data_IF_896939116518
#
_entry.id   IF_896939116518
#
_cell.length_a   1.000
_cell.length_b   1.000
_cell.length_c   1.000
_cell.angle_alpha   90.00
_cell.angle_beta   90.00
_cell.angle_gamma   90.00
#
_symmetry.space_group_name_H-M   'P 1'
#
loop_
_entity.id
_entity.type
_entity.pdbx_description
1 polymer ?
#
# COMPACT_ATOMS: atom_id res chain seq x y z
N UNK A 1 -5.05 -7.13 1.39
CA UNK A 1 -4.03 -6.01 2.14
C UNK A 1 -5.02 -4.67 1.58
N UNK A 2 -5.59 -4.39 0.51
CA UNK A 2 -6.34 -2.64 0.83
C UNK A 2 -7.29 -2.26 1.84
N UNK A 3 -8.23 -3.17 2.44
CA UNK A 3 -9.11 -3.33 3.04
C UNK A 3 -8.38 -2.91 4.82
N UNK A 4 -7.42 -3.63 4.93
CA UNK A 4 -7.36 -3.70 6.35
C UNK A 4 -5.97 -2.34 6.43
N UNK A 5 -4.95 -2.34 5.90
CA UNK A 5 -4.89 -1.06 5.83
C UNK A 5 -5.39 -0.28 5.05
N UNK A 6 -5.99 0.21 4.17
CA UNK A 6 -6.88 1.31 4.05
C UNK A 6 -8.23 1.43 4.59
N UNK A 7 -8.62 0.45 5.15
CA UNK A 7 -10.38 0.99 5.82
C UNK A 7 -10.20 0.87 7.58
N UNK A 8 -9.34 -0.51 8.18
CA UNK A 8 -9.18 -0.37 9.56
C UNK A 8 -8.11 0.21 9.70
N UNK A 9 -6.75 -0.17 9.75
CA UNK A 9 -5.79 0.53 10.26
C UNK A 9 -5.58 2.19 10.09
N UNK A 10 -6.15 2.44 8.65
CA UNK A 10 -5.98 4.12 8.36
C UNK A 10 -6.93 4.44 9.14
N UNK A 11 -8.57 4.06 9.42
CA UNK A 11 -9.51 4.64 10.22
C UNK A 11 -9.18 4.99 11.63
N UNK A 12 -8.56 3.71 12.61
CA UNK A 12 -8.18 4.06 13.48
C UNK A 12 -7.19 4.76 13.49
N UNK A 13 -6.30 4.45 13.58
CA UNK A 13 -5.26 5.74 13.50
C UNK A 13 -5.94 7.30 12.88
N UNK A 14 -6.24 7.35 12.43
CA UNK A 14 -7.51 9.07 11.49
C UNK A 14 -8.12 9.03 12.74
N UNK A 15 -8.62 8.53 13.18
CA UNK A 15 -9.47 8.69 14.67
C UNK A 15 -8.94 9.20 15.96
N UNK A 16 -7.88 8.35 16.15
CA UNK A 16 -6.87 8.87 17.16
C UNK A 16 -5.68 10.20 16.72
N UNK A 17 -5.15 10.20 16.13
CA UNK A 17 -4.04 10.88 15.82
C UNK A 17 -4.25 11.85 14.48
N UNK A 18 -5.73 11.83 14.28
CA UNK A 18 -5.93 12.47 12.87
C UNK A 18 -5.47 12.06 11.24
N UNK A 19 -6.13 12.75 10.47
CA UNK A 19 -6.17 12.05 9.10
C UNK A 19 -4.52 12.21 8.20
N UNK A 20 -3.60 12.34 8.92
CA UNK A 20 -2.60 12.73 8.12
C UNK A 20 -1.91 11.49 8.96
N UNK A 21 -1.66 11.29 9.99
CA UNK A 21 -1.28 9.92 11.01
C UNK A 21 -1.66 9.37 10.84
N UNK A 22 -3.06 9.09 10.04
CA UNK A 22 -3.50 7.75 9.82
C UNK A 22 -3.08 7.32 8.44
N UNK A 23 -2.84 8.00 7.44
CA UNK A 23 -1.76 8.05 6.45
C UNK A 23 -0.69 7.56 6.19
N UNK A 24 0.39 8.01 6.94
CA UNK A 24 1.36 8.10 7.20
C UNK A 24 1.79 6.27 8.34
N UNK A 25 0.99 6.31 9.15
CA UNK A 25 0.76 5.09 10.34
C UNK A 25 0.86 3.60 9.00
N UNK A 26 -0.59 3.72 8.23
CA UNK A 26 -0.85 2.55 7.23
C UNK A 26 0.00 2.53 6.40
N UNK A 27 0.82 3.14 5.88
CA UNK A 27 1.48 3.29 4.90
C UNK A 27 3.37 2.34 4.79
N UNK A 28 3.33 3.07 6.42
CA UNK A 28 4.53 2.76 6.69
C UNK A 28 4.52 0.96 7.06
N UNK A 29 3.20 0.76 8.20
CA UNK A 29 2.92 -1.29 8.17
C UNK A 29 3.30 -1.61 6.74
N UNK A 30 2.81 -1.04 6.27
CA UNK A 30 2.04 -1.73 4.65
C UNK A 30 3.86 -1.72 4.16
N UNK A 31 4.51 -1.08 4.16
CA UNK A 31 5.92 -0.95 4.01
C UNK A 31 6.42 -2.40 4.80
N UNK A 32 6.60 -1.98 6.17
CA UNK A 32 7.03 -3.20 6.65
C UNK A 32 6.88 -4.39 6.68
N UNK A 33 5.20 -4.88 5.77
CA UNK A 33 4.67 -5.76 5.16
C UNK A 33 5.78 -5.84 3.90
N UNK A 34 5.64 -5.15 3.23
CA UNK A 34 6.83 -5.57 1.75
C UNK A 34 8.24 -5.58 2.26
N UNK A 35 8.78 -5.34 2.97
CA UNK A 35 10.53 -5.53 3.75
C UNK A 35 10.29 -6.99 3.37
N UNK A 36 9.52 -7.63 4.34
CA UNK A 36 9.77 -9.31 4.09
C UNK A 36 9.37 -10.01 2.93
N UNK A 37 8.00 -9.80 2.29
CA UNK A 37 7.22 -10.72 1.74
C UNK A 37 7.10 -9.66 0.04
N UNK A 38 7.45 -8.28 -0.17
CA UNK A 38 7.42 -7.82 -1.25
C UNK A 38 8.34 -8.08 -1.97
N UNK A 39 8.43 -7.27 -3.72
CA UNK A 39 9.08 -7.31 -4.02
C UNK A 39 9.71 -6.67 -5.19
N UNK A 40 11.08 -6.43 -4.88
CA UNK A 40 12.04 -6.40 -4.12
C UNK A 40 11.48 -7.08 -2.68
N UNK A 41 12.07 -7.27 -2.21
CA UNK A 41 12.39 -7.48 -0.45
C UNK A 41 13.73 -6.82 -0.08
N UNK A 42 13.69 -6.78 1.21
CA UNK A 42 14.49 -5.81 2.21
C UNK A 42 14.24 -4.39 2.30
N UNK A 43 14.94 -3.46 2.46
CA UNK A 43 15.24 -2.08 2.05
C UNK A 43 14.13 -1.10 1.17
N UNK A 44 14.80 -2.03 0.14
CA UNK A 44 13.94 -1.56 -1.49
C UNK A 44 12.90 -2.09 -1.03
N UNK A 45 11.96 -2.85 -0.89
CA UNK A 45 10.72 -3.12 -0.32
C UNK A 45 10.26 -2.68 0.56
N UNK A 46 10.74 -2.22 1.61
CA UNK A 46 10.12 -0.93 2.55
C UNK A 46 9.97 0.44 1.92
N UNK A 47 10.70 0.72 1.17
CA UNK A 47 10.71 1.99 0.52
C UNK A 47 9.44 1.98 -0.18
N UNK A 48 9.76 0.94 -1.26
CA UNK A 48 9.13 1.02 -2.31
C UNK A 48 7.52 0.87 -1.65
N UNK A 49 6.93 -0.18 -0.77
CA UNK A 49 5.67 -0.85 -0.16
C UNK A 49 5.59 0.49 0.24
N UNK A 50 6.32 1.50 0.81
CA UNK A 50 5.64 2.63 1.85
C UNK A 50 5.36 3.71 0.90
N UNK A 51 5.31 4.16 0.03
CA UNK A 51 5.45 4.76 -1.04
C UNK A 51 4.17 4.35 -1.70
N UNK A 52 4.27 3.29 -2.47
CA UNK A 52 3.11 2.55 -2.57
C UNK A 52 1.71 2.72 -1.84
N UNK A 53 1.89 2.62 -0.29
CA UNK A 53 0.94 2.81 0.55
C UNK A 53 0.62 4.62 0.80
N UNK A 54 1.52 5.11 0.67
CA UNK A 54 0.97 6.49 0.73
C UNK A 54 -0.03 6.41 -0.07
N UNK A 55 0.52 6.63 -1.49
CA UNK A 55 0.09 6.57 -2.95
C UNK A 55 -1.60 6.25 -2.76
N UNK A 56 -1.83 4.97 -2.17
CA UNK A 56 -2.99 4.23 -2.75
C UNK A 56 -3.90 5.15 -1.12
N UNK A 57 -3.20 5.13 0.18
CA UNK A 57 -3.90 5.76 1.17
C UNK A 57 -4.37 7.16 0.85
N UNK A 58 -3.70 8.05 -0.18
CA UNK A 58 -4.05 9.48 -0.62
C UNK A 58 -5.07 8.79 -1.37
N UNK A 59 -5.08 8.32 -2.21
CA UNK A 59 -6.08 7.70 -3.32
C UNK A 59 -7.69 7.63 -2.76
N UNK A 60 -7.76 7.08 -1.62
CA UNK A 60 -8.76 6.48 -0.57
C UNK A 60 -9.02 7.78 0.17
N UNK A 61 -8.00 8.77 0.69
CA UNK A 61 -8.42 9.86 1.27
C UNK A 61 -9.48 10.93 0.15
N UNK A 62 -8.70 10.90 -1.18
CA UNK A 62 -9.32 11.88 -1.96
C UNK A 62 -10.58 11.01 -2.73
N UNK A 63 -10.68 10.11 -3.14
CA UNK A 63 -12.13 9.41 -3.81
C UNK A 63 -13.11 8.67 -2.23
N UNK A 64 -12.84 8.87 -1.47
CA UNK A 64 -13.47 8.27 -0.14
C UNK A 64 -13.87 6.30 -0.43
N UNK A 65 -13.38 5.98 -1.54
CA UNK A 65 -13.57 4.89 -2.52
C UNK A 65 -12.46 3.95 -1.96
N UNK A 66 -12.47 3.01 -1.12
CA UNK A 66 -11.49 2.03 -1.08
C UNK A 66 -11.22 0.56 -2.15
N UNK A 67 -12.61 0.65 -2.76
CA UNK A 67 -12.87 -0.29 -4.24
C UNK A 67 -11.29 0.31 -5.54
N UNK A 68 -11.43 1.90 -5.29
CA UNK A 68 -10.27 2.59 -6.29
C UNK A 68 -9.33 2.49 -6.08
N UNK A 69 -8.20 2.14 -4.87
CA UNK A 69 -7.53 1.47 -4.27
C UNK A 69 -7.45 0.42 -4.33
N UNK A 70 -8.59 -0.87 -4.63
CA UNK A 70 -7.96 -2.03 -4.63
C UNK A 70 -7.92 -2.41 -6.20
N UNK A 71 -8.32 -1.73 -6.85
CA UNK A 71 -8.10 -1.75 -8.67
C UNK A 71 -7.01 -1.61 -9.01
N UNK A 72 -6.17 -0.11 -7.92
CA UNK A 72 -4.72 -0.10 -8.38
C UNK A 72 -3.70 -0.94 -7.73
N UNK A 73 -4.15 -1.28 -7.01
CA UNK A 73 -3.39 -2.43 -6.50
C UNK A 73 -3.28 -3.70 -7.02
N UNK A 74 -4.85 -4.23 -7.50
CA UNK A 74 -4.62 -5.28 -8.35
C UNK A 74 -3.74 -5.27 -9.82
N UNK A 75 -3.85 -3.86 -10.61
CA UNK A 75 -2.88 -3.85 -11.82
C UNK A 75 -1.68 -3.27 -11.69
N UNK A 76 -1.22 -3.26 -10.37
CA UNK A 76 0.20 -2.82 -9.61
C UNK A 76 0.71 -4.17 -10.31
N UNK A 77 -0.04 -5.29 -8.77
CA UNK A 77 0.68 -6.27 -8.72
C UNK A 77 0.67 -7.45 -10.05
N UNK A 78 -0.06 -7.23 -10.64
CA UNK A 78 -0.45 -7.98 -12.33
C UNK A 78 0.83 -7.14 -13.05
N UNK A 79 1.21 -5.97 -13.33
CA UNK A 79 2.29 -5.95 -14.22
C UNK A 79 3.75 -6.31 -13.30
N UNK A 80 3.62 -6.14 -12.32
CA UNK A 80 4.76 -6.85 -11.45
C UNK A 80 4.97 -8.03 -11.37
N UNK A 81 3.83 -8.78 -11.01
CA UNK A 81 3.76 -10.39 -11.60
C UNK A 81 4.24 -10.99 -13.26
N UNK A 82 3.80 -9.82 -13.79
CA UNK A 82 3.89 -10.29 -15.70
C UNK A 82 5.25 -10.05 -15.57
N UNK A 83 6.13 -8.71 -15.18
CA UNK A 83 7.49 -8.69 -15.08
C UNK A 83 8.51 -9.34 -14.60
N UNK A 84 8.02 -10.45 -13.84
CA UNK A 84 8.58 -11.27 -13.00
C UNK A 84 8.24 -13.00 -14.14
N UNK A 85 7.74 -12.70 -14.34
CA UNK A 85 6.91 -14.51 -15.28
C UNK A 85 8.00 -14.59 -16.72
N UNK A 86 7.85 -13.16 -17.18
CA UNK A 86 8.31 -12.73 -18.81
C UNK A 86 10.11 -11.73 -18.74
N UNK A 87 10.51 -11.21 -17.74
CA UNK A 87 11.52 -10.96 -17.89
C UNK A 87 12.74 -11.33 -17.09
N UNK A 88 11.90 -12.40 -16.38
CA UNK A 88 12.92 -13.53 -15.31
C UNK A 88 13.79 -14.81 -16.06
N UNK A 89 13.27 -14.20 -17.63
CA UNK A 89 13.76 -15.40 -18.13
C UNK A 89 14.97 -15.14 -18.95
#
# INVERSE_FOLDING_TARGET
EEILFRSFLYQRAATAAGVDAGLWSQALLYGLMAYRDGVPNGAAGFIIGSLFGLGTGYLVKKSRSVYLAMLVHLIVSLGVYVELVVLSR
#
